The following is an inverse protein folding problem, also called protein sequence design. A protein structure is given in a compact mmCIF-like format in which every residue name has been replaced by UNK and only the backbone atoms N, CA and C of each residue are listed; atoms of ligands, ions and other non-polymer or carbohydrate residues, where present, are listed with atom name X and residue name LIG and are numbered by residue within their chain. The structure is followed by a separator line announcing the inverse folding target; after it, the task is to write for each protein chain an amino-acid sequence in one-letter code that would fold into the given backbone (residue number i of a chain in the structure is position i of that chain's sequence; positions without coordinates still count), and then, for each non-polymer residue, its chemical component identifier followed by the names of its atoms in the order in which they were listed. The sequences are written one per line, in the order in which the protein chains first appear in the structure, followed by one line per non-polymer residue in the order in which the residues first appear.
data_IF_967067489707
#
_entry.id   IF_967067489707
#
_cell.length_a   1.000
_cell.length_b   1.000
_cell.length_c   1.000
_cell.angle_alpha   90.00
_cell.angle_beta   90.00
_cell.angle_gamma   90.00
#
_symmetry.space_group_name_H-M   'P 1'
#
loop_
_entity.id
_entity.type
_entity.pdbx_description
1 polymer ?
#
# COMPACT_ATOMS: atom_id res chain seq x y z
N UNK A 1 -5.40 33.60 -45.55
CA UNK A 1 -5.41 32.95 -44.54
C UNK A 1 -7.04 32.86 -43.43
N UNK A 2 -7.48 31.57 -43.04
CA UNK A 2 -8.93 32.20 -42.76
C UNK A 2 -9.36 32.70 -41.58
N UNK A 3 -10.34 33.19 -41.78
CA UNK A 3 -11.20 34.23 -40.40
C UNK A 3 -11.46 33.37 -39.49
N UNK A 4 -11.73 31.66 -39.80
CA UNK A 4 -10.99 30.19 -38.43
C UNK A 4 -10.11 30.91 -37.74
N UNK A 5 -8.68 31.05 -37.92
CA UNK A 5 -7.76 31.26 -37.35
C UNK A 5 -8.03 32.49 -36.24
N UNK A 6 -8.38 34.15 -37.11
CA UNK A 6 -8.47 34.84 -36.14
C UNK A 6 -9.93 34.90 -35.63
N UNK A 7 -10.34 34.18 -35.38
CA UNK A 7 -11.60 33.67 -34.24
C UNK A 7 -11.08 32.78 -33.16
N UNK A 8 -10.28 31.72 -33.41
CA UNK A 8 -9.25 31.05 -32.78
C UNK A 8 -8.57 32.06 -31.51
N UNK A 9 -7.76 33.22 -32.45
CA UNK A 9 -7.20 33.93 -31.50
C UNK A 9 -7.80 34.30 -30.68
N UNK A 10 -8.82 35.31 -30.99
CA UNK A 10 -9.66 36.08 -30.29
C UNK A 10 -10.79 35.18 -29.15
N UNK A 11 -10.98 34.13 -29.11
CA UNK A 11 -11.44 33.21 -28.06
C UNK A 11 -10.29 32.72 -27.09
N UNK A 12 -9.16 32.78 -27.79
CA UNK A 12 -8.32 32.12 -26.47
C UNK A 12 -7.86 32.96 -25.93
N UNK A 13 -7.56 34.58 -26.37
CA UNK A 13 -7.42 36.19 -25.37
C UNK A 13 -8.58 36.42 -24.79
N UNK A 14 -9.67 36.20 -25.10
CA UNK A 14 -10.79 36.10 -24.10
C UNK A 14 -10.79 35.45 -22.92
N UNK A 15 -10.24 33.99 -22.96
CA UNK A 15 -10.01 32.91 -22.28
C UNK A 15 -8.72 33.36 -21.47
N UNK A 16 -8.11 34.24 -21.81
CA UNK A 16 -7.04 34.76 -20.56
C UNK A 16 -7.41 35.81 -20.05
N UNK A 17 -8.47 36.61 -20.47
CA UNK A 17 -8.66 38.15 -20.25
C UNK A 17 -9.80 37.28 -19.28
N UNK A 18 -10.69 36.26 -18.56
CA UNK A 18 -11.65 35.83 -18.28
C UNK A 18 -10.71 35.07 -16.68
N UNK A 19 -9.82 34.83 -17.37
CA UNK A 19 -8.68 33.79 -16.27
C UNK A 19 -8.33 34.68 -15.58
N UNK A 20 -7.78 35.97 -15.68
CA UNK A 20 -7.29 37.52 -14.93
C UNK A 20 -8.11 37.94 -14.47
N UNK A 21 -9.43 38.32 -14.78
CA UNK A 21 -10.39 38.81 -14.76
C UNK A 21 -11.20 38.40 -13.14
N UNK A 22 -11.16 36.50 -12.84
CA UNK A 22 -11.67 35.80 -12.54
C UNK A 22 -10.64 35.15 -11.32
N UNK A 23 -9.03 35.82 -11.38
CA UNK A 23 -8.02 35.36 -10.43
C UNK A 23 -8.62 35.51 -9.24
N UNK A 24 -9.52 35.37 -8.55
CA UNK A 24 -9.75 35.30 -6.97
C UNK A 24 -9.83 33.55 -5.99
N UNK A 25 -9.50 32.81 -7.07
CA UNK A 25 -9.06 31.35 -6.78
C UNK A 25 -7.95 31.01 -7.49
N UNK A 26 -6.75 31.73 -7.46
CA UNK A 26 -5.37 30.94 -7.76
C UNK A 26 -5.21 30.66 -5.69
N UNK A 27 -5.71 29.30 -5.79
CA UNK A 27 -5.32 28.43 -4.54
C UNK A 27 -3.38 28.68 -4.35
N UNK A 28 -2.76 28.97 -3.78
CA UNK A 28 -1.86 28.69 -4.03
C UNK A 28 -1.35 27.20 -5.00
N UNK A 29 -0.93 27.24 -5.93
CA UNK A 29 -0.24 26.17 -6.27
C UNK A 29 0.33 25.03 -5.52
N UNK A 30 -0.71 24.15 -5.20
CA UNK A 30 -0.26 22.95 -4.52
C UNK A 30 1.38 22.54 -4.50
N UNK A 31 2.38 23.29 -3.72
CA UNK A 31 3.42 22.68 -3.56
C UNK A 31 3.55 21.35 -3.90
N UNK A 32 3.84 20.39 -4.20
CA UNK A 32 4.38 18.80 -4.40
C UNK A 32 3.80 18.22 -3.04
N UNK A 33 3.65 19.14 -2.19
CA UNK A 33 3.60 18.70 -0.87
C UNK A 33 2.21 18.82 -0.20
N UNK A 34 1.09 19.91 -0.60
CA UNK A 34 0.20 20.55 -0.30
C UNK A 34 -1.15 19.36 -0.02
N UNK A 35 -1.06 18.09 -0.83
CA UNK A 35 -2.09 17.39 -1.10
C UNK A 35 -1.90 16.15 -0.38
N UNK A 36 -2.09 15.53 0.72
CA UNK A 36 -1.70 14.35 1.32
C UNK A 36 -3.31 13.65 0.84
N UNK A 37 -2.94 12.49 0.14
CA UNK A 37 -3.65 11.53 -0.24
C UNK A 37 -3.88 11.14 0.29
N UNK A 38 -4.49 11.31 1.58
CA UNK A 38 -5.32 10.41 2.68
C UNK A 38 -6.82 9.78 2.78
N UNK A 39 -7.19 10.70 1.60
CA UNK A 39 -8.65 9.85 1.66
C UNK A 39 -8.32 8.29 1.05
N UNK A 40 -7.40 7.72 1.14
CA UNK A 40 -7.65 6.12 0.29
C UNK A 40 -7.18 5.04 1.47
N UNK A 41 -6.99 5.63 2.89
CA UNK A 41 -6.44 4.73 3.74
C UNK A 41 -7.36 3.73 4.57
N UNK A 42 -6.63 2.42 4.26
CA UNK A 42 -7.89 1.49 4.75
C UNK A 42 -7.74 0.97 5.85
N UNK A 43 -8.61 1.24 7.20
CA UNK A 43 -8.78 0.70 8.68
C UNK A 43 -9.10 0.27 8.59
N UNK A 44 -8.18 -1.46 9.78
CA UNK A 44 -8.71 -2.05 10.69
C UNK A 44 -9.15 -1.99 11.87
N UNK A 45 -10.51 -2.59 11.92
CA UNK A 45 -11.15 -2.10 13.67
C UNK A 45 -10.73 -3.48 14.12
N UNK A 46 -10.41 -3.63 15.51
CA UNK A 46 -9.58 -4.10 16.02
C UNK A 46 -10.00 -5.38 16.34
N UNK A 47 -11.71 -6.05 15.78
CA UNK A 47 -12.38 -7.10 17.23
C UNK A 47 -13.38 -7.76 15.97
N UNK A 48 -14.08 -6.88 14.96
CA UNK A 48 -14.55 -7.84 13.89
C UNK A 48 -14.74 -8.25 13.08
N UNK A 49 -14.80 -10.38 12.69
CA UNK A 49 -14.46 -10.86 11.54
C UNK A 49 -15.16 -10.45 10.65
N UNK A 50 -14.76 -10.25 9.32
CA UNK A 50 -15.07 -9.40 8.10
C UNK A 50 -15.76 -11.08 7.80
N UNK A 51 -16.83 -10.95 7.60
CA UNK A 51 -18.05 -11.79 7.03
C UNK A 51 -17.91 -11.59 5.19
N UNK A 52 -17.47 -12.54 4.68
CA UNK A 52 -17.56 -12.13 3.06
C UNK A 52 -18.84 -12.98 2.31
N UNK A 53 -19.33 -12.70 1.64
CA UNK A 53 -20.88 -13.41 1.18
C UNK A 53 -19.91 -13.35 -0.27
N UNK A 54 -20.50 -14.44 -1.15
CA UNK A 54 -20.09 -14.95 -2.15
C UNK A 54 -18.78 -15.33 -2.92
N UNK A 55 -17.67 -15.05 -1.96
CA UNK A 55 -16.54 -15.21 -2.22
C UNK A 55 -15.31 -16.47 -0.72
N UNK A 56 -16.81 -16.93 -0.87
CA UNK A 56 -15.87 -17.82 0.61
C UNK A 56 -14.73 -18.98 0.49
N UNK A 57 -15.10 -19.47 -1.13
CA UNK A 57 -14.08 -20.21 -1.83
C UNK A 57 -12.96 -19.77 -1.88
N UNK A 58 -13.10 -18.62 -2.29
CA UNK A 58 -11.64 -17.38 -2.39
C UNK A 58 -11.26 -17.25 -1.72
N UNK A 59 -11.79 -17.40 0.33
CA UNK A 59 -11.16 -16.85 1.61
C UNK A 59 -10.85 -18.02 2.04
N UNK A 60 -11.28 -19.28 1.62
CA UNK A 60 -10.75 -20.35 1.83
C UNK A 60 -9.75 -20.82 1.20
N UNK A 61 -9.38 -20.87 0.17
CA UNK A 61 -8.16 -20.75 -0.81
C UNK A 61 -7.16 -20.25 -0.59
N UNK A 62 -7.39 -18.68 -0.18
CA UNK A 62 -6.18 -18.06 0.15
C UNK A 62 -5.61 -18.67 1.94
N UNK A 63 -6.75 -19.00 2.76
CA UNK A 63 -6.44 -19.35 3.74
C UNK A 63 -5.61 -20.70 4.22
N UNK A 64 -5.59 -21.60 2.98
CA UNK A 64 -5.27 -23.10 3.01
C UNK A 64 -3.76 -22.54 2.49
N UNK A 65 -3.34 -21.61 1.86
CA UNK A 65 -2.36 -20.67 1.09
C UNK A 65 -1.23 -20.62 2.22
N UNK A 66 -1.67 -19.57 3.28
CA UNK A 66 -1.23 -18.73 4.32
C UNK A 66 -0.93 -19.71 5.37
N UNK A 67 -1.82 -20.63 5.27
CA UNK A 67 -1.47 -21.09 6.91
C UNK A 67 -0.46 -22.89 6.10
N UNK A 68 -0.37 -22.93 5.45
CA UNK A 68 0.36 -24.20 4.55
C UNK A 68 1.77 -24.09 5.36
N UNK A 69 1.83 -25.26 5.78
CA UNK A 69 3.40 -25.43 6.61
C UNK A 69 4.12 -26.37 5.76
N UNK A 70 5.01 -25.70 4.93
CA UNK A 70 5.60 -26.89 4.14
C UNK A 70 7.06 -26.30 5.07
N UNK A 71 7.72 -27.74 5.30
CA UNK A 71 8.78 -28.02 5.94
C UNK A 71 9.98 -27.55 5.30
N UNK A 72 9.88 -26.42 4.76
CA UNK A 72 11.28 -26.02 4.27
C UNK A 72 10.84 -24.22 4.44
N UNK A 73 11.67 -23.90 4.43
CA UNK A 73 11.85 -22.11 4.53
C UNK A 73 11.37 -21.10 3.39
N UNK A 74 10.10 -21.17 3.28
CA UNK A 74 9.30 -20.84 2.01
C UNK A 74 8.53 -19.54 2.45
N UNK A 75 9.04 -18.34 2.08
CA UNK A 75 8.01 -16.81 1.84
C UNK A 75 6.77 -17.24 0.75
N UNK A 76 5.86 -17.24 0.95
CA UNK A 76 4.46 -17.31 0.01
C UNK A 76 4.53 -15.94 -0.46
N UNK A 77 4.14 -15.08 -1.53
CA UNK A 77 3.71 -14.15 -2.07
C UNK A 77 1.72 -14.95 -2.69
N UNK A 78 0.83 -14.29 -2.02
CA UNK A 78 0.16 -14.59 -2.78
C UNK A 78 -0.90 -12.89 -3.12
N UNK A 79 -0.56 -13.04 -4.87
CA UNK A 79 -1.15 -11.39 -5.50
C UNK A 79 -3.10 -11.96 -5.35
N UNK A 80 -3.21 -11.21 -5.09
CA UNK A 80 -4.83 -10.69 -5.49
C UNK A 80 -5.29 -9.56 -6.26
N UNK A 81 -5.59 -9.68 -7.34
CA UNK A 81 -5.46 -8.93 -8.39
C UNK A 81 -6.89 -9.41 -8.66
N UNK A 82 -7.77 -7.96 -9.61
CA UNK A 82 -8.59 -7.48 -10.39
C UNK A 82 -9.08 -6.16 -10.32
N UNK A 83 -10.18 -6.09 -11.52
CA UNK A 83 -10.89 -4.67 -11.49
C UNK A 83 -11.16 -3.96 -10.43
N UNK A 84 -10.79 -2.34 -10.36
CA UNK A 84 -11.86 -1.92 -9.26
C UNK A 84 -12.99 -2.46 -9.01
N UNK A 85 -13.38 -1.95 -7.39
CA UNK A 85 -14.78 -2.40 -7.39
C UNK A 85 -15.19 -3.77 -6.82
N UNK A 86 -13.90 -4.43 -7.41
CA UNK A 86 -14.60 -6.46 -7.25
C UNK A 86 -14.62 -6.75 -5.38
N UNK A 87 -13.94 -5.42 -4.72
CA UNK A 87 -14.02 -6.00 -2.94
C UNK A 87 -12.36 -7.18 -2.79
N UNK A 88 -11.75 -6.79 -3.44
CA UNK A 88 -10.13 -7.30 -3.25
C UNK A 88 -9.87 -6.97 -1.83
N UNK A 89 -9.92 -6.13 -1.54
CA UNK A 89 -8.91 -5.28 -0.04
C UNK A 89 -9.97 -5.70 0.59
N UNK A 90 -11.45 -5.98 0.77
CA UNK A 90 -12.49 -6.90 1.59
C UNK A 90 -12.28 -8.07 1.37
N UNK A 91 -11.82 -9.19 0.75
CA UNK A 91 -11.53 -10.43 0.40
C UNK A 91 -10.34 -10.65 1.66
N UNK A 92 -9.30 -9.87 1.24
CA UNK A 92 -8.18 -9.91 2.05
C UNK A 92 -8.43 -8.92 3.42
N UNK A 93 -9.06 -8.55 3.96
CA UNK A 93 -9.64 -8.04 4.94
C UNK A 93 -10.09 -9.72 5.79
N UNK A 94 -11.14 -9.86 5.31
CA UNK A 94 -11.84 -11.22 5.63
C UNK A 94 -10.51 -12.51 6.49
N UNK A 95 -9.88 -12.87 5.23
CA UNK A 95 -8.19 -13.23 5.68
C UNK A 95 -8.04 -12.72 6.71
N UNK A 96 -7.26 -11.50 6.80
CA UNK A 96 -6.62 -10.89 7.69
C UNK A 96 -6.83 -11.44 9.44
N UNK A 97 -8.54 -10.97 9.05
CA UNK A 97 -8.91 -10.80 10.45
C UNK A 97 -9.23 -12.02 10.98
N UNK A 98 -9.15 -13.49 9.65
CA UNK A 98 -9.62 -15.08 10.51
C UNK A 98 -8.92 -15.13 11.48
N UNK A 99 -9.72 -16.03 12.74
CA UNK A 99 -8.94 -16.54 13.58
C UNK A 99 -7.58 -17.50 13.52
N UNK A 100 -7.77 -18.31 12.24
CA UNK A 100 -6.74 -19.03 11.98
C UNK A 100 -5.50 -18.56 11.82
N UNK A 101 -5.63 -17.12 11.05
CA UNK A 101 -4.11 -16.13 11.00
C UNK A 101 -3.70 -15.90 12.68
N UNK A 102 -4.28 -16.09 13.45
CA UNK A 102 -4.14 -15.59 14.86
C UNK A 102 -2.48 -16.51 15.29
N UNK A 103 -2.35 -17.41 14.85
CA UNK A 103 -0.71 -18.40 14.71
C UNK A 103 0.69 -17.63 14.30
N UNK A 104 0.44 -16.27 13.49
CA UNK A 104 1.17 -15.31 13.25
C UNK A 104 1.87 -14.59 14.44
N UNK A 105 3.29 -14.72 14.12
CA UNK A 105 3.65 -13.73 15.44
C UNK A 105 3.73 -12.02 15.28
N UNK A 106 3.84 -11.97 14.27
CA UNK A 106 4.00 -10.46 13.48
C UNK A 106 2.67 -10.48 12.44
N UNK A 107 1.92 -9.72 13.05
CA UNK A 107 0.95 -9.38 11.45
C UNK A 107 0.76 -7.63 11.01
N UNK A 108 0.71 -7.30 10.07
CA UNK A 108 0.94 -5.59 9.55
C UNK A 108 -0.33 -5.83 8.21
N UNK A 109 -0.65 -5.15 8.38
CA UNK A 109 -1.68 -4.33 7.24
C UNK A 109 -1.12 -3.12 6.78
N UNK A 110 -0.20 -2.59 5.37
CA UNK A 110 -0.06 -1.53 4.95
C UNK A 110 -0.79 -1.20 3.50
N UNK A 111 -1.56 0.06 3.82
CA UNK A 111 -1.76 0.41 2.55
C UNK A 111 -0.60 1.45 1.55
N UNK A 112 -0.39 1.33 0.59
CA UNK A 112 0.57 0.89 -0.36
C UNK A 112 -0.07 2.98 -1.15
N UNK A 113 0.60 3.52 -1.08
CA UNK A 113 0.23 4.92 -2.17
C UNK A 113 1.03 4.32 -2.94
N UNK A 114 0.23 5.56 -4.13
CA UNK A 114 0.48 5.48 -5.83
C UNK A 114 2.11 5.62 -6.11
N UNK A 115 2.70 6.94 -5.21
CA UNK A 115 3.80 6.87 -5.09
C UNK A 115 4.81 6.07 -3.93
N UNK A 116 5.37 4.78 -4.65
CA UNK A 116 5.90 3.69 -3.98
C UNK A 116 7.09 4.12 -3.40
N UNK A 117 7.29 4.03 -1.81
CA UNK A 117 8.63 4.49 -1.06
C UNK A 117 8.69 3.47 -0.36
N UNK A 118 9.71 2.39 -0.70
CA UNK A 118 10.23 1.79 0.55
C UNK A 118 10.31 1.98 1.82
N UNK A 119 10.99 2.90 2.07
CA UNK A 119 11.35 3.29 3.60
C UNK A 119 10.12 3.89 4.46
N UNK A 120 9.06 3.88 3.49
CA UNK A 120 6.79 4.23 4.27
C UNK A 120 6.63 2.69 4.46
N UNK A 121 6.80 2.61 3.40
CA UNK A 121 5.91 0.68 3.59
C UNK A 121 6.41 0.03 4.37
N UNK A 122 8.30 -0.39 4.91
CA UNK A 122 8.78 -0.30 6.03
C UNK A 122 8.67 0.08 7.24
N UNK A 123 8.46 1.11 7.33
CA UNK A 123 8.31 2.07 8.59
C UNK A 123 6.78 1.99 9.00
N UNK A 124 5.67 2.34 8.05
CA UNK A 124 4.61 1.32 8.47
C UNK A 124 4.49 0.37 9.15
N UNK A 125 5.11 -0.93 8.67
CA UNK A 125 5.43 -2.48 9.37
C UNK A 125 5.58 -2.30 10.91
N UNK A 126 6.95 -1.59 11.16
CA UNK A 126 7.87 -1.60 11.85
C UNK A 126 6.53 -0.44 13.19
N UNK A 127 6.08 0.46 12.39
CA UNK A 127 4.76 1.06 13.32
C UNK A 127 3.95 0.25 13.85
N UNK A 128 3.28 -0.10 12.92
CA UNK A 128 2.31 -1.31 13.68
C UNK A 128 2.70 -2.31 14.78
N UNK A 129 3.99 -3.15 14.43
CA UNK A 129 4.84 -3.92 15.54
C UNK A 129 5.40 -3.09 16.13
N UNK A 130 5.49 -2.55 16.54
CA UNK A 130 6.60 -1.98 17.72
C UNK A 130 5.54 -0.67 18.50
N UNK A 131 4.36 -0.44 17.82
CA UNK A 131 3.84 0.75 18.53
C UNK A 131 4.65 1.96 18.31
N UNK A 132 5.77 2.14 18.01
CA UNK A 132 6.52 3.34 18.19
C UNK A 132 6.70 3.74 15.78
N UNK A 133 6.97 4.40 16.00
CA UNK A 133 7.11 5.33 14.72
C UNK A 133 8.59 5.88 14.39
N UNK A 134 9.14 4.79 13.71
CA UNK A 134 10.56 5.49 13.28
C UNK A 134 10.26 6.52 12.20
N UNK A 135 11.56 7.85 13.16
CA UNK A 135 11.82 9.26 12.66
C UNK A 135 11.20 9.49 10.84
N UNK A 136 10.91 10.39 10.22
CA UNK A 136 10.82 10.43 8.70
C UNK A 136 12.01 10.60 8.09
N UNK A 137 12.23 9.99 7.35
CA UNK A 137 14.04 9.86 6.48
C UNK A 137 14.76 9.11 7.09
N UNK A 138 14.15 8.05 7.71
CA UNK A 138 15.35 7.14 8.33
C UNK A 138 16.04 6.45 7.27
N UNK A 139 17.72 6.32 7.36
CA UNK A 139 18.16 5.35 6.56
C UNK A 139 17.60 3.95 6.32
N UNK A 140 17.57 3.47 4.91
CA UNK A 140 17.43 1.80 4.76
C UNK A 140 17.66 1.21 5.66
N UNK A 141 19.03 0.71 5.73
CA UNK A 141 20.23 0.36 6.55
C UNK A 141 19.23 0.01 8.12
N UNK A 142 19.47 1.13 8.91
CA UNK A 142 18.63 1.37 9.64
C UNK A 142 17.41 0.59 9.86
N UNK A 143 16.60 0.84 9.01
CA UNK A 143 14.92 -0.06 8.62
C UNK A 143 14.93 -1.18 8.70
N UNK A 144 16.09 -2.26 7.72
CA UNK A 144 16.48 -3.34 7.33
C UNK A 144 16.62 -3.97 8.67
N UNK A 145 17.75 -3.34 9.86
CA UNK A 145 18.16 -3.42 10.83
C UNK A 145 17.19 -3.76 11.81
N UNK A 146 16.22 -2.82 11.86
CA UNK A 146 14.68 -3.11 13.01
C UNK A 146 13.62 -3.92 12.54
N UNK A 147 13.74 -4.09 10.81
CA UNK A 147 12.80 -5.11 10.43
C UNK A 147 13.82 -6.74 11.00
N UNK A 148 14.70 -6.66 10.79
CA UNK A 148 15.63 -8.36 10.83
C UNK A 148 15.17 -8.86 12.03
N UNK A 149 15.31 -7.73 12.99
CA UNK A 149 15.22 -8.03 14.94
C UNK A 149 13.74 -8.38 14.81
N UNK A 150 12.84 -7.78 13.80
CA UNK A 150 11.29 -7.79 14.38
C UNK A 150 10.82 -9.21 13.85
N UNK A 151 11.38 -9.49 12.36
CA UNK A 151 10.96 -11.03 11.87
C UNK A 151 11.62 -12.23 12.14
N UNK A 152 13.00 -12.08 13.34
CA UNK A 152 14.03 -12.90 13.12
C UNK A 152 13.33 -14.17 14.07
N UNK A 153 13.05 -15.10 13.13
CA UNK A 153 12.65 -16.91 13.70
C UNK A 153 11.08 -16.98 13.93
N UNK A 154 10.10 -15.72 13.61
CA UNK A 154 9.18 -15.36 13.65
C UNK A 154 8.27 -15.84 12.36
N UNK A 155 7.12 -16.43 12.27
CA UNK A 155 5.82 -16.35 11.10
C UNK A 155 5.30 -14.90 11.36
N UNK A 156 5.09 -14.67 10.14
CA UNK A 156 4.75 -12.98 9.77
C UNK A 156 3.52 -13.45 8.92
N UNK A 157 2.75 -12.34 8.80
CA UNK A 157 1.88 -12.20 7.44
C UNK A 157 1.71 -10.68 7.48
N UNK A 158 2.07 -9.79 6.06
CA UNK A 158 2.51 -8.93 5.92
C UNK A 158 1.26 -8.65 4.81
N UNK A 159 0.16 -7.75 5.10
CA UNK A 159 -0.18 -7.53 3.46
C UNK A 159 -0.30 -6.07 3.08
N UNK A 160 -0.32 -5.75 1.56
CA UNK A 160 0.19 -4.74 0.83
C UNK A 160 -1.03 -4.46 -0.10
N UNK A 161 -1.48 -3.52 0.54
CA UNK A 161 -2.99 -3.29 0.26
C UNK A 161 -2.95 -2.06 -0.96
N UNK A 162 -3.54 -2.25 -2.08
CA UNK A 162 -4.08 -0.85 -3.43
C UNK A 162 -2.21 -0.69 -3.58
N UNK A 163 -1.41 -2.09 -3.63
CA UNK A 163 -0.66 -1.74 -3.99
C UNK A 163 -0.32 -1.70 -6.07
N UNK A 164 0.78 -0.32 -6.50
CA UNK A 164 0.69 0.15 -7.80
C UNK A 164 1.35 0.27 -8.29
N UNK A 165 2.92 -0.46 -7.96
CA UNK A 165 4.10 -0.42 -8.66
C UNK A 165 4.61 -1.39 -9.25
N UNK A 166 5.08 -1.11 -10.85
CA UNK A 166 5.16 -1.91 -11.58
C UNK A 166 7.16 -2.45 -11.80
N UNK A 167 7.58 -1.30 -11.49
CA UNK A 167 9.04 -1.68 -11.23
C UNK A 167 9.75 -2.94 -10.55
N UNK A 168 10.36 -3.68 -11.59
CA UNK A 168 10.16 -5.16 -10.41
C UNK A 168 11.43 -5.24 -9.42
N UNK A 169 12.75 -4.22 -9.69
CA UNK A 169 13.33 -3.87 -9.05
C UNK A 169 12.95 -3.73 -7.84
N UNK A 170 12.40 -2.53 -7.68
CA UNK A 170 11.50 -2.11 -6.06
C UNK A 170 10.78 -3.05 -5.48
N UNK A 171 9.90 -3.94 -6.06
CA UNK A 171 9.19 -5.16 -5.39
C UNK A 171 10.30 -6.38 -4.81
N UNK A 172 11.44 -6.29 -5.65
CA UNK A 172 12.69 -7.31 -4.90
C UNK A 172 13.07 -6.45 -4.05
N UNK A 173 13.34 -5.03 -3.70
CA UNK A 173 14.11 -4.81 -2.88
C UNK A 173 13.31 -5.03 -1.87
N UNK A 174 11.85 -4.76 -1.85
CA UNK A 174 10.98 -4.55 -0.76
C UNK A 174 10.68 -6.09 -0.35
N UNK A 175 10.96 -7.22 -1.11
CA UNK A 175 10.92 -8.55 -0.66
C UNK A 175 12.71 -9.05 -0.16
N UNK A 176 13.15 -8.61 -0.74
CA UNK A 176 14.47 -8.61 -0.03
C UNK A 176 14.62 -8.31 1.40
N UNK A 177 13.74 -6.97 2.05
CA UNK A 177 13.40 -6.53 3.00
C UNK A 177 12.79 -7.35 4.07
N UNK A 178 12.05 -7.87 3.68
CA UNK A 178 11.02 -8.77 4.69
C UNK A 178 11.67 -10.11 4.40
N UNK A 179 12.73 -10.75 3.55
CA UNK A 179 13.09 -12.32 3.94
C UNK A 179 14.22 -12.51 4.66
N UNK A 180 14.72 -11.49 4.94
CA UNK A 180 16.21 -11.56 5.48
C UNK A 180 16.14 -11.33 6.82
N UNK A 181 15.30 -11.63 7.74
CA UNK A 181 14.83 -12.23 8.94
C UNK A 181 14.87 -13.98 8.76
N UNK A 182 14.90 -14.59 7.59
CA UNK A 182 15.16 -15.85 7.42
C UNK A 182 15.96 -16.46 7.55
N UNK A 183 17.40 -16.27 7.44
CA UNK A 183 18.72 -16.35 7.33
C UNK A 183 19.39 -17.66 8.44
N UNK A 184 18.96 -17.64 9.71
CA UNK A 184 19.61 -18.31 10.52
C UNK A 184 18.66 -19.35 10.93
N UNK A 185 18.83 -20.65 10.69
CA UNK A 185 18.71 -22.08 10.73
C UNK A 185 19.41 -22.81 10.31
#
# INVERSE_FOLDING_TARGET
MSDKMRNIRAMLDKIVEDQTKFRFLTLPTPTSQDSKKKWRETFIGDRDEIEVIGREREKKDILTKVLQKNGEKESFIIPVVGLGGMGKTTLAKAVYTDKETNMFDVKAWVHVSMDFQLNKIVSAIISQVEGSTPANDVDLQYLKSQLDRILHGKIYLIVLDDLWEEERSKLEDLMNMLQSGMKDC
#
